data_IF_809872084951
#
_entry.id   IF_809872084951
#
_cell.length_a   1.000
_cell.length_b   1.000
_cell.length_c   1.000
_cell.angle_alpha   90.00
_cell.angle_beta   90.00
_cell.angle_gamma   90.00
#
_symmetry.space_group_name_H-M   'P 1'
#
loop_
_entity.id
_entity.type
_entity.pdbx_description
1 polymer ?
#
# COMPACT_ATOMS: atom_id res chain seq x y z
N UNK A 1 -20.76 38.54 -37.37
CA UNK A 1 -21.97 37.98 -36.92
C UNK A 1 -20.96 36.49 -36.20
N UNK A 2 -20.11 36.35 -35.37
CA UNK A 2 -19.21 35.50 -34.77
C UNK A 2 -20.28 34.33 -34.29
N UNK A 3 -20.25 33.54 -34.35
CA UNK A 3 -20.72 32.32 -33.05
C UNK A 3 -19.99 30.97 -33.40
N UNK A 4 -19.85 30.61 -32.13
CA UNK A 4 -18.24 30.12 -31.42
C UNK A 4 -18.74 28.58 -31.55
N UNK A 5 -18.10 27.44 -32.15
CA UNK A 5 -18.19 26.21 -32.04
C UNK A 5 -17.32 26.20 -30.82
N UNK A 6 -17.35 26.52 -29.71
CA UNK A 6 -16.37 25.66 -28.68
C UNK A 6 -16.62 24.17 -28.18
N UNK A 7 -15.57 23.23 -28.19
CA UNK A 7 -16.28 22.02 -27.47
C UNK A 7 -16.85 21.67 -26.06
N UNK A 8 -17.52 21.44 -25.88
CA UNK A 8 -18.67 21.06 -24.38
C UNK A 8 -17.79 20.72 -23.84
N UNK A 9 -17.58 21.26 -22.25
CA UNK A 9 -17.21 20.06 -21.28
C UNK A 9 -18.43 19.85 -20.75
N UNK A 10 -18.00 18.34 -21.47
CA UNK A 10 -18.84 17.23 -20.55
C UNK A 10 -18.52 15.87 -20.77
N UNK A 11 -17.55 15.93 -20.57
CA UNK A 11 -16.50 14.16 -20.55
C UNK A 11 -16.22 13.66 -19.05
N UNK A 12 -17.55 12.80 -18.31
CA UNK A 12 -17.48 12.72 -17.23
C UNK A 12 -19.16 11.95 -16.91
N UNK A 13 -19.60 11.42 -17.36
CA UNK A 13 -20.56 10.79 -16.58
C UNK A 13 -20.89 9.03 -17.73
N UNK A 14 -19.77 8.11 -16.96
CA UNK A 14 -20.65 6.28 -16.95
C UNK A 14 -20.96 6.36 -15.75
N UNK A 15 -21.91 5.20 -15.65
CA UNK A 15 -22.77 4.62 -14.79
C UNK A 15 -21.79 4.15 -13.25
N UNK A 16 -22.47 3.89 -12.67
CA UNK A 16 -21.54 3.28 -10.96
C UNK A 16 -20.88 1.95 -11.61
N UNK A 17 -21.59 1.31 -12.37
CA UNK A 17 -21.30 0.19 -12.81
C UNK A 17 -20.00 0.18 -13.12
N UNK A 18 -20.03 0.94 -14.37
CA UNK A 18 -19.06 1.13 -15.31
C UNK A 18 -17.42 2.03 -14.92
N UNK A 19 -17.59 2.41 -13.59
CA UNK A 19 -16.55 3.22 -13.03
C UNK A 19 -16.30 1.67 -12.10
N UNK A 20 -17.38 1.23 -11.19
CA UNK A 20 -16.49 -0.33 -10.65
C UNK A 20 -16.09 -1.12 -11.58
N UNK A 21 -16.32 -1.92 -12.60
CA UNK A 21 -15.93 -3.03 -14.04
C UNK A 21 -14.22 -2.14 -14.33
N UNK A 22 -14.25 -0.47 -14.88
CA UNK A 22 -12.90 0.20 -15.15
C UNK A 22 -11.85 -0.22 -13.52
N UNK A 23 -12.32 0.10 -12.22
CA UNK A 23 -11.45 -0.26 -11.15
C UNK A 23 -11.32 -1.44 -10.75
N UNK A 24 -11.94 -2.50 -11.07
CA UNK A 24 -11.47 -3.86 -10.54
C UNK A 24 -10.84 -4.04 -12.23
N UNK A 25 -10.98 -3.69 -13.40
CA UNK A 25 -9.84 -4.04 -14.43
C UNK A 25 -8.56 -3.54 -14.08
N UNK A 26 -8.18 -1.91 -13.26
CA UNK A 26 -7.19 -1.57 -13.02
C UNK A 26 -6.23 -2.31 -11.90
N UNK A 27 -6.83 -2.78 -10.73
CA UNK A 27 -7.07 -3.55 -9.64
C UNK A 27 -6.31 -5.34 -10.54
N UNK A 28 -6.83 -5.68 -11.29
CA UNK A 28 -6.33 -6.86 -12.21
C UNK A 28 -5.18 -6.45 -13.05
N UNK A 29 -5.26 -5.51 -14.15
CA UNK A 29 -3.72 -4.95 -14.47
C UNK A 29 -2.71 -5.05 -13.44
N UNK A 30 -3.07 -4.40 -12.46
CA UNK A 30 -2.14 -3.93 -11.52
C UNK A 30 -1.27 -5.61 -10.39
N UNK A 31 -2.02 -6.35 -10.23
CA UNK A 31 -1.67 -7.55 -9.67
C UNK A 31 -1.68 -8.73 -11.00
N UNK A 32 -1.62 -8.54 -12.20
CA UNK A 32 -0.99 -9.18 -13.05
C UNK A 32 0.47 -8.45 -13.32
N UNK A 33 0.77 -7.66 -13.48
CA UNK A 33 2.11 -6.75 -13.70
C UNK A 33 2.84 -7.26 -12.66
N UNK A 34 2.58 -6.98 -11.58
CA UNK A 34 2.85 -7.23 -10.08
C UNK A 34 4.00 -8.63 -10.08
N UNK A 35 2.51 -9.18 -10.06
CA UNK A 35 2.87 -11.23 -10.16
C UNK A 35 4.24 -11.34 -11.31
N UNK A 36 3.65 -10.85 -12.53
CA UNK A 36 4.81 -11.16 -13.60
C UNK A 36 6.35 -10.56 -13.41
N UNK A 37 6.27 -9.17 -12.87
CA UNK A 37 7.90 -8.74 -12.52
C UNK A 37 8.07 -9.72 -11.55
N UNK A 38 7.85 -10.07 -10.34
CA UNK A 38 8.32 -10.40 -9.37
C UNK A 38 8.55 -11.98 -9.65
N UNK A 39 7.89 -12.71 -10.90
CA UNK A 39 8.24 -13.89 -11.47
C UNK A 39 10.14 -13.58 -12.11
N UNK A 40 10.74 -12.42 -11.69
CA UNK A 40 11.81 -12.56 -12.31
C UNK A 40 13.28 -12.27 -11.13
N UNK A 41 12.23 -12.60 -9.83
CA UNK A 41 13.16 -12.60 -8.86
C UNK A 41 13.49 -13.55 -8.14
N UNK A 42 14.74 -14.06 -7.51
CA UNK A 42 15.09 -15.26 -7.32
C UNK A 42 14.04 -16.14 -5.92
N UNK A 43 13.77 -17.39 -5.86
CA UNK A 43 12.59 -18.17 -5.51
C UNK A 43 12.68 -17.79 -3.87
N UNK A 44 13.54 -17.44 -2.82
CA UNK A 44 13.51 -16.99 -1.89
C UNK A 44 13.15 -15.43 -1.65
N UNK A 45 13.50 -14.37 -2.53
CA UNK A 45 12.85 -13.53 -2.35
C UNK A 45 11.66 -13.24 -3.18
N UNK A 46 11.04 -13.72 -3.79
CA UNK A 46 9.58 -13.74 -4.31
C UNK A 46 8.91 -14.39 -3.51
N UNK A 47 9.20 -15.38 -2.48
CA UNK A 47 8.33 -16.12 -1.53
C UNK A 47 8.18 -15.07 -0.59
N UNK A 48 8.83 -14.25 -0.30
CA UNK A 48 8.77 -12.97 0.59
C UNK A 48 7.94 -11.86 0.36
N UNK A 49 7.47 -11.95 -1.27
CA UNK A 49 6.64 -11.15 -1.60
C UNK A 49 5.20 -10.78 -0.65
N UNK A 50 4.94 -9.57 -0.35
CA UNK A 50 3.39 -9.81 0.15
C UNK A 50 2.10 -9.94 -0.74
N UNK A 51 2.26 -10.11 -1.67
CA UNK A 51 0.77 -10.46 -2.85
C UNK A 51 1.20 -11.98 -3.41
N UNK A 52 2.37 -12.68 -3.23
CA UNK A 52 3.01 -13.93 -3.19
C UNK A 52 2.44 -14.85 -2.40
N UNK A 53 1.51 -14.94 -1.40
CA UNK A 53 1.09 -15.28 -0.52
C UNK A 53 -0.19 -15.95 -0.85
N UNK A 54 -0.77 -16.77 -0.03
CA UNK A 54 -2.32 -17.93 -0.45
C UNK A 54 -2.99 -17.20 0.66
N UNK A 55 -2.94 -16.15 1.44
CA UNK A 55 -4.18 -15.61 2.08
C UNK A 55 -4.92 -14.85 1.58
N UNK A 56 -5.99 -14.91 1.47
CA UNK A 56 -7.09 -14.31 0.91
C UNK A 56 -6.36 -12.57 0.85
N UNK A 57 -7.05 -12.04 0.17
CA UNK A 57 -6.64 -10.71 0.00
C UNK A 57 -7.60 -9.73 -0.72
N UNK A 58 -8.16 -8.58 0.10
CA UNK A 58 -9.00 -7.75 -0.29
C UNK A 58 -9.01 -6.66 -0.69
N UNK A 59 -8.92 -6.06 -2.19
CA UNK A 59 -8.65 -4.47 -2.52
C UNK A 59 -9.42 -3.48 -1.53
N UNK A 60 -10.05 -2.39 -0.84
CA UNK A 60 -11.03 -1.88 -0.67
C UNK A 60 -10.37 -0.39 -1.36
N UNK A 61 -11.81 -0.03 -2.16
CA UNK A 61 -11.84 1.05 -2.96
C UNK A 61 -12.33 1.99 -2.51
N UNK A 62 -12.31 3.07 -1.84
CA UNK A 62 -12.43 3.95 -0.78
C UNK A 62 -12.46 5.35 -1.63
N UNK A 63 -14.04 5.71 -1.77
CA UNK A 63 -13.86 6.66 -2.25
C UNK A 63 -13.80 8.12 -0.99
N UNK A 64 -12.64 8.97 -0.95
CA UNK A 64 -12.67 9.99 -0.16
C UNK A 64 -12.81 11.38 -0.78
N UNK A 65 -12.03 12.06 -0.69
CA UNK A 65 -11.22 13.91 -1.52
C UNK A 65 -10.71 13.14 -2.40
N UNK A 66 -10.16 11.82 -2.13
CA UNK A 66 -9.50 11.45 -3.40
C UNK A 66 -9.83 9.88 -3.52
N UNK A 67 -9.61 8.94 -4.68
CA UNK A 67 -9.93 7.83 -4.52
C UNK A 67 -8.63 6.54 -3.91
N UNK A 68 -8.80 6.22 -3.18
CA UNK A 68 -7.84 5.61 -2.42
C UNK A 68 -8.15 3.87 -2.58
N UNK A 69 -6.99 3.05 -2.81
CA UNK A 69 -7.06 1.79 -3.30
C UNK A 69 -6.40 1.03 -2.10
N UNK A 70 -6.65 0.55 -1.44
CA UNK A 70 -6.20 -0.32 -0.03
C UNK A 70 -6.72 -1.99 -0.12
N UNK A 71 -4.87 -2.85 -0.23
CA UNK A 71 -5.14 -3.75 -0.16
C UNK A 71 -4.81 -4.56 1.69
N UNK A 72 -5.43 -5.27 1.73
CA UNK A 72 -5.10 -6.11 2.83
C UNK A 72 -5.60 -7.61 3.36
N UNK A 73 -5.26 -8.44 4.13
CA UNK A 73 -5.65 -9.56 4.44
C UNK A 73 -6.25 -9.34 5.61
N UNK A 74 -6.85 -8.34 6.30
CA UNK A 74 -7.43 -8.24 7.25
C UNK A 74 -8.97 -8.65 6.58
N UNK A 75 -9.86 -9.34 7.53
CA UNK A 75 -11.30 -9.72 7.54
C UNK A 75 -12.10 -8.66 7.68
N UNK A 76 -12.52 -8.00 6.49
CA UNK A 76 -13.55 -7.22 5.99
C UNK A 76 -15.44 -7.62 6.62
N UNK A 77 -15.96 -6.97 7.64
CA UNK A 77 -17.44 -7.97 8.01
C UNK A 77 -17.87 -7.46 6.31
N UNK A 78 -19.09 -8.91 6.45
CA UNK A 78 -19.64 -9.05 5.63
C UNK A 78 -20.25 -8.05 4.61
N UNK A 79 -20.37 -7.67 3.24
CA UNK A 79 -20.71 -6.77 2.95
C UNK A 79 -22.37 -6.21 2.79
N UNK A 80 -22.45 -5.03 3.84
CA UNK A 80 -24.07 -4.64 3.66
C UNK A 80 -24.83 -3.62 2.42
N UNK A 81 -26.08 -3.52 2.78
CA UNK A 81 -26.81 -2.91 1.96
C UNK A 81 -26.57 -2.53 0.40
N UNK A 82 -26.18 -1.41 -0.28
CA UNK A 82 -25.82 -0.94 -1.58
C UNK A 82 -24.42 -1.59 -1.68
N UNK A 83 -22.84 -2.20 -0.68
CA UNK A 83 -22.06 -2.75 -0.99
C UNK A 83 -21.73 -4.37 -1.92
N UNK A 84 -20.81 -3.52 -3.05
CA UNK A 84 -20.69 -4.04 -4.43
C UNK A 84 -19.52 -5.15 -3.66
N UNK A 85 -19.10 -6.36 -3.71
CA UNK A 85 -18.09 -7.07 -3.79
C UNK A 85 -18.05 -7.85 -5.07
N UNK A 86 -16.26 -7.99 -5.70
CA UNK A 86 -16.16 -8.80 -7.09
C UNK A 86 -15.06 -9.84 -6.36
N UNK A 87 -15.32 -10.99 -6.68
CA UNK A 87 -14.49 -11.97 -6.47
C UNK A 87 -13.77 -12.30 -7.98
N UNK A 88 -12.12 -11.98 -7.88
CA UNK A 88 -11.36 -12.85 -8.84
C UNK A 88 -10.18 -13.15 -8.40
N UNK A 89 -9.35 -14.11 -9.52
CA UNK A 89 -8.20 -14.94 -9.56
C UNK A 89 -6.98 -14.41 -10.72
N UNK A 90 -6.23 -14.44 -10.24
CA UNK A 90 -4.77 -14.28 -11.32
C UNK A 90 -3.97 -14.89 -10.50
N UNK A 91 -3.00 -16.12 -11.41
CA UNK A 91 -1.84 -16.61 -11.31
C UNK A 91 -2.04 -17.44 -9.23
N UNK A 92 -3.54 -18.50 -9.65
CA UNK A 92 -3.37 -18.78 -8.74
C UNK A 92 -3.89 -17.71 -7.10
N UNK A 93 -3.18 -16.85 -7.15
CA UNK A 93 -4.01 -15.41 -5.85
C UNK A 93 -5.28 -14.67 -5.93
N UNK A 94 -6.16 -15.21 -5.30
CA UNK A 94 -7.62 -15.08 -4.92
C UNK A 94 -7.10 -13.77 -4.13
N UNK A 95 -8.32 -12.81 -4.97
CA UNK A 95 -8.53 -11.43 -4.44
C UNK A 95 -9.90 -11.09 -4.85
N UNK A 96 -10.38 -10.18 -3.60
CA UNK A 96 -11.53 -9.51 -3.57
C UNK A 96 -11.79 -8.24 -4.22
N UNK A 97 -12.62 -7.15 -4.49
CA UNK A 97 -12.27 -5.85 -4.80
C UNK A 97 -13.46 -5.25 -4.29
N UNK A 98 -13.80 -4.35 -3.00
CA UNK A 98 -14.97 -4.02 -2.15
C UNK A 98 -14.75 -2.52 -2.30
N UNK A 99 -15.68 -2.28 -2.88
CA UNK A 99 -16.68 -0.48 -2.72
C UNK A 99 -16.87 -0.09 -1.87
N UNK A 100 -15.93 0.69 -1.14
CA UNK A 100 -17.07 2.07 -0.47
C UNK A 100 -16.71 3.33 -1.06
N UNK A 101 -18.13 4.08 -0.37
CA UNK A 101 -17.94 5.71 -0.90
C UNK A 101 -18.79 5.88 0.30
N UNK A 102 -19.35 7.42 0.14
CA UNK A 102 -19.84 8.34 1.63
C UNK A 102 -21.53 7.56 2.04
N UNK A 103 -22.01 7.01 0.97
CA UNK A 103 -23.32 6.68 1.02
C UNK A 103 -23.27 4.59 1.58
N UNK A 104 -22.06 3.93 1.54
CA UNK A 104 -21.72 2.73 2.45
C UNK A 104 -21.42 3.19 3.30
N UNK A 105 -20.28 3.75 3.79
CA UNK A 105 -19.73 4.27 5.03
C UNK A 105 -19.22 5.80 5.17
N UNK A 106 -20.45 6.35 5.57
CA UNK A 106 -20.32 8.07 5.71
C UNK A 106 -18.82 8.77 6.43
N UNK A 107 -18.58 8.51 6.77
CA UNK A 107 -16.87 8.90 7.80
C UNK A 107 -15.97 9.01 6.43
N UNK A 108 -15.92 8.23 5.20
CA UNK A 108 -14.87 8.77 4.43
C UNK A 108 -15.19 10.09 3.64
N UNK A 109 -16.22 10.84 3.80
CA UNK A 109 -16.63 11.97 3.43
C UNK A 109 -16.23 13.36 4.51
N UNK A 110 -15.64 12.64 5.68
CA UNK A 110 -14.74 13.77 6.05
C UNK A 110 -13.17 13.65 5.92
N UNK A 111 -13.11 12.72 5.57
CA UNK A 111 -11.33 12.28 5.27
C UNK A 111 -10.96 13.28 4.47
N UNK A 112 -9.81 13.73 4.48
CA UNK A 112 -8.59 14.26 3.79
C UNK A 112 -9.02 16.20 4.28
N UNK A 113 -8.91 16.47 5.49
CA UNK A 113 -8.81 17.56 6.16
C UNK A 113 -7.27 18.17 5.92
N UNK A 114 -7.01 19.35 6.15
CA UNK A 114 -5.98 19.88 5.78
C UNK A 114 -4.84 19.56 7.08
N UNK A 115 -3.64 18.75 6.68
CA UNK A 115 -2.61 18.42 7.68
C UNK A 115 -3.02 17.40 8.09
N UNK A 116 -4.07 16.52 7.83
CA UNK A 116 -4.59 15.00 7.67
C UNK A 116 -3.75 14.24 6.85
N UNK A 117 -3.05 12.94 7.64
CA UNK A 117 -2.47 11.77 6.54
C UNK A 117 -3.86 11.28 6.24
N UNK A 118 -3.98 11.15 5.29
CA UNK A 118 -5.23 10.66 4.51
C UNK A 118 -5.07 9.51 4.20
N UNK A 119 -3.80 8.80 3.97
CA UNK A 119 -3.61 7.12 4.13
C UNK A 119 -3.92 6.57 5.35
N UNK A 120 -3.55 6.99 6.75
CA UNK A 120 -4.09 7.08 8.14
C UNK A 120 -5.51 6.77 8.01
N UNK A 121 -6.20 8.02 7.97
CA UNK A 121 -7.34 8.00 8.19
C UNK A 121 -8.27 6.95 7.08
N UNK A 122 -8.05 7.40 5.96
CA UNK A 122 -8.97 5.81 5.31
C UNK A 122 -8.66 4.48 5.67
N UNK A 123 -7.85 4.09 6.32
CA UNK A 123 -7.07 3.11 7.48
C UNK A 123 -8.16 3.00 8.35
N UNK A 124 -8.15 3.93 8.97
CA UNK A 124 -9.20 4.06 10.57
C UNK A 124 -10.35 3.85 10.27
N UNK A 125 -10.72 4.08 9.40
CA UNK A 125 -12.25 4.45 8.81
C UNK A 125 -12.69 2.67 7.98
N UNK A 126 -11.98 2.39 7.08
CA UNK A 126 -12.33 0.65 6.75
C UNK A 126 -12.09 -0.03 7.90
N UNK A 127 -11.36 0.13 8.91
CA UNK A 127 -10.46 -0.82 10.22
C UNK A 127 -9.93 -1.91 9.80
N UNK A 128 -8.94 -1.41 8.63
CA UNK A 128 -7.90 -1.68 8.12
C UNK A 128 -6.50 -1.65 8.88
N UNK A 129 -5.56 -2.30 9.30
CA UNK A 129 -4.63 -2.62 10.27
C UNK A 129 -3.28 -2.77 9.34
N UNK A 130 -3.27 -4.04 8.78
CA UNK A 130 -2.82 -4.37 7.88
C UNK A 130 -2.77 -4.07 6.61
N UNK A 131 -2.00 -3.59 5.85
CA UNK A 131 -1.95 -2.91 4.62
C UNK A 131 -0.70 -3.41 4.01
N UNK A 132 -1.06 -4.13 2.75
CA UNK A 132 -0.25 -4.49 1.65
C UNK A 132 0.27 -3.96 1.05
N UNK A 133 -0.64 -3.14 0.40
CA UNK A 133 -0.09 -1.72 -0.13
C UNK A 133 -1.41 -0.57 -0.22
N UNK A 134 -0.99 0.48 -0.40
CA UNK A 134 -2.20 1.64 -0.78
C UNK A 134 -1.60 2.54 -1.57
N UNK A 135 -2.58 3.19 -2.71
CA UNK A 135 -2.53 3.54 -3.71
C UNK A 135 -3.28 4.86 -3.59
N UNK A 136 -3.16 6.12 -3.82
CA UNK A 136 -4.33 7.29 -3.92
C UNK A 136 -4.09 7.75 -5.70
N UNK A 137 -5.14 7.82 -5.61
CA UNK A 137 -5.52 8.30 -7.47
C UNK A 137 -5.93 9.42 -6.97
N UNK A 138 -5.41 10.91 -7.62
CA UNK A 138 -6.11 11.89 -7.96
C UNK A 138 -6.99 11.70 -8.48
N UNK A 139 -7.92 12.90 -8.54
CA UNK A 139 -9.51 13.01 -9.37
C UNK A 139 -8.60 13.42 -10.85
N UNK A 140 -8.83 12.61 -11.79
CA UNK A 140 -8.59 12.90 -13.19
C UNK A 140 -6.88 12.28 -13.45
N UNK A 141 -6.67 11.92 -12.67
CA UNK A 141 -5.16 10.78 -12.67
C UNK A 141 -6.15 9.36 -12.95
N UNK A 142 -5.47 8.94 -14.60
CA UNK A 142 -5.78 8.17 -15.45
C UNK A 142 -6.50 6.68 -14.58
N UNK A 143 -7.34 6.29 -14.75
CA UNK A 143 -7.57 4.84 -14.39
C UNK A 143 -7.58 3.80 -15.30
N UNK A 144 -6.35 3.61 -15.99
CA UNK A 144 -5.99 2.83 -16.99
C UNK A 144 -5.33 1.43 -17.23
N UNK A 145 -5.34 0.67 -17.77
CA UNK A 145 -4.40 -0.47 -17.45
C UNK A 145 -2.93 0.13 -17.28
N UNK A 146 -2.85 0.92 -18.55
CA UNK A 146 -1.34 0.97 -18.80
C UNK A 146 -1.18 1.86 -17.08
N UNK A 147 -1.50 2.72 -16.35
CA UNK A 147 -1.18 3.37 -15.08
C UNK A 147 -1.24 1.81 -14.18
N UNK A 148 -2.49 1.24 -14.35
CA UNK A 148 -2.27 0.13 -13.35
C UNK A 148 -0.64 -1.24 -13.41
N UNK A 149 -0.52 -1.08 -14.95
CA UNK A 149 0.91 -1.62 -15.13
C UNK A 149 1.82 -1.18 -14.42
N UNK A 150 2.21 0.34 -14.65
CA UNK A 150 3.57 0.83 -14.13
C UNK A 150 3.36 0.83 -12.83
N UNK A 151 2.19 1.00 -11.81
CA UNK A 151 1.81 1.00 -10.42
C UNK A 151 2.62 -0.64 -10.03
N UNK A 152 1.57 -1.41 -10.59
CA UNK A 152 2.33 -2.84 -10.32
C UNK A 152 3.58 -3.33 -10.49
N UNK A 153 4.49 -2.69 -11.34
CA UNK A 153 6.20 -2.95 -11.79
C UNK A 153 6.99 -2.18 -10.26
N UNK A 154 6.14 -0.74 -9.86
CA UNK A 154 6.79 0.06 -9.13
C UNK A 154 6.77 -0.98 -7.96
N UNK A 155 5.35 -1.55 -7.46
CA UNK A 155 5.25 -1.98 -6.22
C UNK A 155 6.02 -3.26 -6.06
N UNK A 156 6.19 -4.37 -6.78
CA UNK A 156 6.96 -5.20 -7.36
C UNK A 156 8.24 -4.91 -6.36
N UNK A 157 9.00 -3.62 -7.36
CA UNK A 157 10.29 -2.98 -6.71
C UNK A 157 10.34 -2.39 -5.50
N UNK A 158 9.26 -2.07 -5.38
CA UNK A 158 9.71 -1.60 -3.66
C UNK A 158 9.36 -2.73 -2.35
N UNK A 159 8.22 -3.32 -2.90
CA UNK A 159 8.56 -4.79 -2.00
C UNK A 159 9.89 -5.78 -2.33
N UNK A 160 10.41 -5.77 -2.96
CA UNK A 160 11.61 -6.46 -3.18
C UNK A 160 12.61 -6.01 -2.61
N UNK A 161 12.75 -4.54 -2.58
CA UNK A 161 13.81 -3.61 -2.04
C UNK A 161 13.66 -3.83 -1.00
N UNK A 162 12.10 -3.73 -0.18
CA UNK A 162 12.15 -4.03 1.09
C UNK A 162 12.47 -5.37 1.96
N UNK A 163 12.16 -6.28 1.35
CA UNK A 163 12.84 -7.68 1.68
C UNK A 163 14.43 -7.94 1.12
N UNK A 164 15.21 -7.19 0.94
CA UNK A 164 16.07 -7.16 0.23
C UNK A 164 16.50 -6.02 1.79
N UNK A 165 16.35 -5.03 2.00
CA UNK A 165 16.74 -4.51 3.17
C UNK A 165 16.52 -5.12 4.35
N UNK A 166 15.62 -5.61 4.64
CA UNK A 166 15.39 -6.29 5.98
C UNK A 166 16.43 -8.24 6.04
N UNK A 167 17.03 -8.23 4.64
CA UNK A 167 18.08 -9.65 4.61
C UNK A 167 19.25 -8.80 5.17
N UNK A 168 19.67 -7.46 4.37
CA UNK A 168 20.53 -6.50 5.44
C UNK A 168 20.53 -6.63 6.93
N UNK A 169 19.70 -5.85 6.80
CA UNK A 169 19.45 -5.30 8.62
C UNK A 169 19.95 -6.94 9.34
N UNK A 170 19.21 -7.92 8.94
CA UNK A 170 19.50 -9.52 9.48
C UNK A 170 21.25 -10.03 9.87
N UNK A 171 21.90 -9.44 8.39
CA UNK A 171 23.15 -9.91 8.19
C UNK A 171 23.79 -8.69 9.07
N UNK A 172 23.89 -7.36 9.37
CA UNK A 172 23.94 -6.15 10.36
C UNK A 172 23.88 -6.16 11.76
N UNK A 173 22.75 -7.19 12.38
CA UNK A 173 22.49 -7.51 13.05
C UNK A 173 22.50 -8.86 13.88
N UNK A 174 23.79 -9.32 13.90
CA UNK A 174 23.35 -10.89 14.08
C UNK A 174 23.38 -11.78 15.72
N UNK A 175 22.67 -12.41 15.96
CA UNK A 175 21.96 -12.96 16.96
C UNK A 175 21.04 -11.46 17.15
N UNK A 176 19.86 -11.18 16.62
CA UNK A 176 19.31 -9.89 17.15
C UNK A 176 18.20 -10.09 15.89
N UNK A 177 18.17 -11.58 15.16
CA UNK A 177 17.08 -11.54 14.22
C UNK A 177 15.70 -11.42 14.49
N UNK A 178 15.01 -11.16 15.68
CA UNK A 178 14.20 -11.86 15.94
C UNK A 178 13.61 -10.55 16.04
N UNK A 179 14.49 -9.05 16.60
CA UNK A 179 13.80 -8.06 16.80
C UNK A 179 13.96 -6.92 15.85
N UNK A 180 15.08 -7.33 14.52
CA UNK A 180 15.17 -6.94 13.21
C UNK A 180 13.78 -7.39 12.58
N UNK A 181 13.24 -8.71 12.31
CA UNK A 181 12.11 -9.07 11.88
C UNK A 181 11.03 -8.48 12.33
N UNK A 182 10.83 -8.23 13.23
CA UNK A 182 9.52 -6.94 14.38
C UNK A 182 10.15 -5.68 13.84
N UNK A 183 11.19 -5.72 13.58
CA UNK A 183 11.40 -4.07 13.33
C UNK A 183 10.82 -3.81 11.82
N UNK A 184 11.53 -4.80 11.27
CA UNK A 184 10.60 -4.88 9.81
C UNK A 184 8.97 -4.58 9.35
N UNK A 185 8.81 -5.55 10.11
CA UNK A 185 6.96 -5.94 10.69
C UNK A 185 6.51 -4.47 10.65
N UNK A 186 6.89 -3.45 11.59
CA UNK A 186 6.52 -2.43 12.28
C UNK A 186 6.82 -1.32 11.00
N UNK A 187 7.46 -1.49 10.37
CA UNK A 187 8.03 -0.20 9.37
C UNK A 187 7.06 -0.70 8.25
N UNK A 188 7.05 -1.54 7.77
CA UNK A 188 5.69 -2.08 7.03
C UNK A 188 4.50 -2.02 7.40
N UNK A 189 4.14 -2.14 8.44
CA UNK A 189 2.54 -2.08 8.77
C UNK A 189 2.42 -0.34 9.30
N UNK A 190 3.40 0.75 8.69
CA UNK A 190 3.36 2.16 9.21
C UNK A 190 3.31 2.37 10.83
N UNK A 191 3.83 1.49 11.61
CA UNK A 191 3.75 1.45 12.93
C UNK A 191 5.39 2.62 13.67
N UNK A 192 5.28 3.81 13.26
CA UNK A 192 6.27 4.47 13.65
C UNK A 192 7.05 4.73 14.69
N UNK A 193 6.01 4.88 15.75
CA UNK A 193 6.73 4.55 17.31
C UNK A 193 7.21 3.43 17.68
N UNK A 194 6.66 1.80 17.25
CA UNK A 194 6.95 0.86 17.49
C UNK A 194 8.76 0.60 16.20
N UNK A 195 8.45 1.33 15.52
CA UNK A 195 9.57 1.08 14.43
C UNK A 195 10.47 1.93 15.17
N UNK A 196 10.58 2.86 16.41
CA UNK A 196 11.71 3.41 16.46
C UNK A 196 12.56 3.12 17.90
N UNK A 197 10.86 2.59 18.14
CA UNK A 197 11.20 2.07 19.75
C UNK A 197 11.91 0.61 19.66
N UNK A 198 11.58 -0.23 18.68
CA UNK A 198 12.84 -1.55 17.69
C UNK A 198 13.84 -1.08 17.81
N UNK A 199 14.21 0.52 17.02
CA UNK A 199 15.18 0.71 16.60
C UNK A 199 16.56 0.74 17.48
N UNK A 200 15.66 1.73 18.46
CA UNK A 200 16.32 1.99 19.82
C UNK A 200 17.02 0.64 20.62
N UNK A 201 15.98 -0.40 20.50
CA UNK A 201 16.64 -1.55 21.33
C UNK A 201 17.85 -2.37 20.66
N UNK A 202 17.24 -2.02 19.22
CA UNK A 202 18.41 -3.30 18.12
C UNK A 202 20.12 -2.18 17.92
N UNK A 203 20.12 -0.87 18.19
CA UNK A 203 21.09 0.11 17.67
C UNK A 203 21.93 0.86 19.32
N UNK A 204 20.74 1.25 20.57
CA UNK A 204 21.08 1.42 21.49
C UNK A 204 21.37 2.79 20.97
N UNK A 205 22.55 3.16 22.49
CA UNK A 205 22.76 4.81 22.25
C UNK A 205 23.53 5.50 20.72
N UNK A 206 23.95 4.43 19.66
CA UNK A 206 24.64 4.37 18.51
C UNK A 206 23.42 5.86 17.35
N UNK A 207 22.41 5.60 18.14
CA UNK A 207 21.54 6.24 17.32
C UNK A 207 21.23 7.12 18.12
N UNK A 208 21.33 8.44 17.80
CA UNK A 208 20.48 9.67 17.69
C UNK A 208 19.39 10.04 17.88
N UNK A 209 18.51 10.71 18.57
CA UNK A 209 17.34 11.19 18.81
C UNK A 209 17.29 12.17 17.31
N UNK A 210 17.98 12.71 16.93
CA UNK A 210 17.63 13.06 15.27
C UNK A 210 17.10 12.35 14.33
N UNK A 211 17.84 10.85 14.42
CA UNK A 211 17.27 10.20 13.64
C UNK A 211 16.00 9.30 13.93
N UNK A 212 15.87 9.04 15.38
CA UNK A 212 14.84 8.08 16.20
C UNK A 212 13.63 9.45 15.96
N UNK A 213 13.51 10.69 15.63
CA UNK A 213 12.66 11.82 15.01
C UNK A 213 12.13 11.36 13.64
N UNK A 214 13.11 11.00 12.86
CA UNK A 214 13.53 10.76 11.18
C UNK A 214 12.26 10.30 10.96
N UNK A 215 11.81 10.41 9.86
CA UNK A 215 11.60 9.41 9.03
C UNK A 215 11.94 7.88 8.85
N UNK A 216 10.92 6.84 8.27
CA UNK A 216 11.59 5.40 8.37
C UNK A 216 12.45 5.31 7.56
N UNK A 217 12.55 5.75 5.79
CA UNK A 217 13.65 5.19 5.33
C UNK A 217 14.81 5.69 6.21
N UNK A 218 14.76 7.02 7.00
CA UNK A 218 15.92 7.38 7.29
C UNK A 218 16.25 6.66 8.21
N UNK A 219 15.38 6.24 9.05
CA UNK A 219 15.84 4.93 10.54
C UNK A 219 16.27 3.95 9.92
N UNK A 220 16.04 3.44 8.87
CA UNK A 220 16.39 2.41 8.42
C UNK A 220 17.59 2.24 8.00
N UNK A 221 17.96 3.43 7.14
CA UNK A 221 19.51 3.47 6.23
C UNK A 221 20.55 3.91 7.87
N UNK A 222 19.80 4.73 8.74
CA UNK A 222 20.71 4.88 10.25
C UNK A 222 21.51 3.17 11.00
N UNK A 223 19.99 2.58 11.04
CA UNK A 223 20.41 0.84 11.35
C UNK A 223 21.26 0.19 10.84
N UNK A 224 21.17 0.25 9.81
CA UNK A 224 22.11 -0.35 8.41
C UNK A 224 23.85 0.34 8.96
N UNK A 225 23.94 1.45 8.81
CA UNK A 225 25.06 1.78 8.87
C UNK A 225 25.64 1.62 10.48
N UNK A 226 24.62 1.69 11.51
CA UNK A 226 25.12 0.89 12.81
C UNK A 226 25.73 -0.43 12.95
N UNK A 227 24.68 -1.49 12.60
CA UNK A 227 24.93 -2.71 12.34
C UNK A 227 26.10 -3.33 11.46
N UNK A 228 26.26 -2.50 9.90
CA UNK A 228 27.74 -2.22 9.75
C UNK A 228 28.86 -2.07 9.98
N UNK A 229 28.95 -1.54 11.72
CA UNK A 229 29.83 -0.70 12.08
C UNK A 229 30.82 0.79 11.76
N UNK A 230 29.82 1.05 10.98
CA UNK A 230 30.44 2.45 9.96
C UNK A 230 30.02 3.68 11.19
N UNK A 231 29.46 3.19 12.33
CA UNK A 231 29.06 4.23 13.86
C UNK A 231 29.24 3.59 14.72
N UNK A 232 29.52 3.98 16.04
CA UNK A 232 30.09 3.40 17.18
C UNK A 232 28.86 4.52 18.45
#
# INVERSE_FOLDING_TARGET
>A
MTDATGPSPHAATGRPEEMRERLADYVLALHQAYLRHAELLAPAERAALPLSDDRPLTVAIAAARELHLVATHDRLPAPRGPEVEVSEETAGVHWTVRFFDPSILPELGLVGGPGEDATLAVRRVLGVAEVVYHLSVSIGGGLTVHHAQHAGVALANQHAAAVRDGQSLRRAFPGREAWVDEFVRADRLDLPLSARLLARELAGPALTDAELAGDLPALRAALLAVGRGERR
#
